data_IF_161374106004
#
_entry.id   IF_161374106004
#
_cell.length_a   1.000
_cell.length_b   1.000
_cell.length_c   1.000
_cell.angle_alpha   90.00
_cell.angle_beta   90.00
_cell.angle_gamma   90.00
#
_symmetry.space_group_name_H-M   'P 1'
#
loop_
_entity.id
_entity.type
_entity.pdbx_description
1 polymer ?
#
# COMPACT_ATOMS: atom_id res chain seq x y z
N UNK A 1 -47.80 53.39 -5.92
CA UNK A 1 -47.53 51.37 -5.49
C UNK A 1 -46.53 50.60 -6.13
N UNK A 2 -45.72 51.11 -7.36
CA UNK A 2 -44.77 51.04 -8.50
C UNK A 2 -43.43 50.94 -7.57
N UNK A 3 -43.40 51.97 -7.03
CA UNK A 3 -42.07 52.63 -5.82
C UNK A 3 -41.74 51.56 -4.93
N UNK A 4 -42.49 51.00 -4.30
CA UNK A 4 -42.94 49.98 -3.05
C UNK A 4 -42.00 48.46 -3.54
N UNK A 5 -42.55 48.45 -4.73
CA UNK A 5 -42.38 46.71 -5.26
C UNK A 5 -40.72 47.14 -5.70
N UNK A 6 -39.96 48.07 -6.37
CA UNK A 6 -39.25 47.98 -6.81
C UNK A 6 -38.01 48.30 -5.93
N UNK A 7 -38.09 48.69 -4.30
CA UNK A 7 -37.48 48.84 -3.36
C UNK A 7 -37.28 47.39 -2.84
N UNK A 8 -38.55 46.40 -2.84
CA UNK A 8 -38.43 45.39 -2.07
C UNK A 8 -37.95 44.25 -2.95
N UNK A 9 -37.41 44.06 -4.70
CA UNK A 9 -36.82 43.63 -5.75
C UNK A 9 -35.40 44.03 -5.26
N UNK A 10 -34.81 45.44 -5.42
CA UNK A 10 -33.52 45.82 -5.05
C UNK A 10 -33.01 45.41 -3.74
N UNK A 11 -34.00 44.92 -2.42
CA UNK A 11 -33.35 44.55 -1.14
C UNK A 11 -33.23 43.28 -1.30
N UNK A 12 -34.29 42.13 -2.05
CA UNK A 12 -34.08 40.80 -2.37
C UNK A 12 -32.68 40.58 -2.97
N UNK A 13 -32.19 41.20 -4.50
CA UNK A 13 -31.39 41.13 -4.75
C UNK A 13 -29.93 41.31 -3.74
N UNK A 14 -29.95 42.63 -3.48
CA UNK A 14 -28.72 42.60 -2.55
C UNK A 14 -28.64 41.88 -1.56
N UNK A 15 -29.60 40.79 -0.73
CA UNK A 15 -29.42 39.76 0.28
C UNK A 15 -29.10 38.97 -0.42
N UNK A 16 -29.43 38.45 -1.89
CA UNK A 16 -29.18 37.22 -2.46
C UNK A 16 -27.69 37.30 -3.18
N UNK A 17 -27.12 38.64 -3.08
CA UNK A 17 -25.72 38.88 -3.26
C UNK A 17 -24.77 38.39 -2.27
N UNK A 18 -25.25 39.51 -1.26
CA UNK A 18 -24.48 38.71 -0.16
C UNK A 18 -24.43 37.11 0.75
N UNK A 19 -25.72 36.66 0.38
CA UNK A 19 -25.30 34.56 0.50
C UNK A 19 -24.54 34.00 -0.51
N UNK A 20 -24.69 34.74 -1.35
CA UNK A 20 -23.84 34.05 -2.87
C UNK A 20 -22.67 34.05 -2.15
N UNK A 21 -21.96 35.67 -2.23
CA UNK A 21 -20.90 36.19 -1.41
C UNK A 21 -20.19 35.62 -0.48
N UNK A 22 -21.00 35.31 0.83
CA UNK A 22 -20.74 34.89 1.56
C UNK A 22 -20.52 32.67 1.44
N UNK A 23 -21.36 32.31 0.97
CA UNK A 23 -20.96 31.06 0.41
C UNK A 23 -19.99 30.66 -0.63
N UNK A 24 -19.54 31.62 -1.38
CA UNK A 24 -18.33 31.65 -2.41
C UNK A 24 -17.36 31.57 -0.94
N UNK A 25 -17.12 32.77 0.08
CA UNK A 25 -15.86 33.17 0.89
C UNK A 25 -15.66 31.39 1.76
N UNK A 26 -16.97 30.98 2.15
CA UNK A 26 -17.12 29.94 3.01
C UNK A 26 -16.12 28.50 2.11
N UNK A 27 -17.00 28.08 0.85
CA UNK A 27 -16.42 27.33 -0.32
C UNK A 27 -14.66 27.51 -0.26
N UNK A 28 -14.27 28.62 -0.51
CA UNK A 28 -12.75 28.72 -0.75
C UNK A 28 -11.95 28.76 0.15
N UNK A 29 -12.45 28.98 1.27
CA UNK A 29 -11.95 28.36 2.69
C UNK A 29 -12.08 27.33 3.05
N UNK A 30 -12.73 26.08 2.73
CA UNK A 30 -12.71 25.14 3.06
C UNK A 30 -11.70 24.39 1.41
N UNK A 31 -11.72 24.89 0.65
CA UNK A 31 -10.58 24.28 -0.52
C UNK A 31 -9.45 24.60 -0.01
N UNK A 32 -9.13 26.02 0.86
CA UNK A 32 -7.56 26.24 1.22
C UNK A 32 -7.16 25.66 2.45
N UNK A 33 -8.05 24.88 2.70
CA UNK A 33 -8.21 24.29 4.49
C UNK A 33 -7.78 22.77 3.94
N UNK A 34 -8.23 21.80 2.71
CA UNK A 34 -8.04 20.94 2.19
C UNK A 34 -6.96 21.05 1.73
N UNK A 35 -6.47 22.05 1.10
CA UNK A 35 -4.93 21.78 -0.28
C UNK A 35 -4.11 21.99 1.17
N UNK A 36 -4.18 22.79 1.75
CA UNK A 36 -3.21 22.62 3.14
C UNK A 36 -2.71 21.04 3.71
N UNK A 37 -4.29 20.50 3.97
CA UNK A 37 -3.94 19.37 4.96
C UNK A 37 -3.09 18.39 3.66
N UNK A 38 -3.73 18.89 2.39
CA UNK A 38 -3.25 17.89 1.56
C UNK A 38 -1.67 17.75 1.71
N UNK A 39 -1.09 18.84 1.01
CA UNK A 39 0.42 19.41 1.52
C UNK A 39 0.82 19.03 2.75
N UNK A 40 0.19 18.85 4.03
CA UNK A 40 1.08 18.55 5.22
C UNK A 40 0.90 16.92 5.02
N UNK A 41 -0.14 16.51 4.23
CA UNK A 41 -0.14 14.78 4.20
C UNK A 41 1.17 14.63 3.03
N UNK A 42 1.43 15.43 2.28
CA UNK A 42 2.30 15.12 1.57
C UNK A 42 3.56 15.19 2.51
N UNK A 43 4.13 16.46 2.65
CA UNK A 43 5.03 16.14 3.66
C UNK A 43 5.41 15.11 4.09
N UNK A 44 4.56 14.69 5.42
CA UNK A 44 4.61 13.77 6.18
C UNK A 44 4.78 12.47 5.56
N UNK A 45 4.43 11.80 4.49
CA UNK A 45 4.55 10.91 3.91
C UNK A 45 5.88 10.91 3.22
N UNK A 46 6.38 11.98 2.26
CA UNK A 46 8.09 12.31 2.76
C UNK A 46 8.56 11.82 3.32
N UNK A 47 8.53 12.38 4.38
CA UNK A 47 9.27 12.18 5.26
C UNK A 47 9.28 10.62 6.38
N UNK A 48 8.34 9.95 6.60
CA UNK A 48 7.92 8.83 6.60
C UNK A 48 8.60 7.68 5.38
N UNK A 49 9.02 8.05 4.31
CA UNK A 49 9.43 7.09 3.18
C UNK A 49 11.31 7.50 3.52
N UNK A 50 11.86 8.48 3.99
CA UNK A 50 12.82 8.81 4.03
C UNK A 50 13.51 8.24 5.74
N UNK A 51 12.15 8.52 6.76
CA UNK A 51 12.52 7.38 7.83
C UNK A 51 13.05 5.91 7.58
N UNK A 52 12.13 5.58 6.19
CA UNK A 52 11.90 4.16 6.13
C UNK A 52 13.12 3.50 5.30
N UNK A 53 13.98 4.38 4.18
CA UNK A 53 14.90 4.21 3.67
C UNK A 53 16.53 4.48 4.15
N UNK A 54 15.74 4.97 5.61
CA UNK A 54 17.27 5.60 6.23
C UNK A 54 17.34 4.53 7.51
N UNK A 55 16.15 3.39 7.64
CA UNK A 55 17.23 2.59 8.28
C UNK A 55 18.19 1.77 8.37
N UNK A 56 19.07 1.40 9.54
CA UNK A 56 20.54 1.12 9.37
C UNK A 56 19.85 -0.41 9.04
N UNK A 57 21.14 -1.12 8.28
CA UNK A 57 20.60 -2.28 8.01
C UNK A 57 21.59 -3.08 8.87
N UNK A 58 21.03 -4.41 8.46
CA UNK A 58 21.95 -5.65 9.19
C UNK A 58 22.81 -6.17 8.53
N UNK A 59 23.63 -6.55 9.50
CA UNK A 59 24.96 -7.13 8.79
C UNK A 59 24.69 -8.42 8.15
N UNK A 60 25.12 -8.27 6.87
CA UNK A 60 24.87 -9.44 6.06
C UNK A 60 25.84 -11.06 6.08
N UNK A 61 25.10 -11.64 6.79
CA UNK A 61 26.09 -12.82 7.20
C UNK A 61 26.68 -13.26 5.75
N UNK A 62 27.86 -14.51 5.51
CA UNK A 62 28.27 -14.74 4.95
C UNK A 62 27.33 -16.03 4.17
N UNK A 63 26.80 -15.88 2.55
CA UNK A 63 26.20 -16.82 1.96
C UNK A 63 26.12 -18.16 2.39
N UNK A 64 25.16 -18.78 3.26
CA UNK A 64 24.89 -20.01 3.61
C UNK A 64 23.88 -20.61 2.41
N UNK A 65 24.19 -21.51 2.57
CA UNK A 65 23.12 -23.11 1.40
C UNK A 65 21.78 -22.75 1.82
N UNK A 66 21.57 -21.81 0.97
CA UNK A 66 19.46 -21.85 1.01
C UNK A 66 18.98 -23.41 0.77
N UNK A 67 18.67 -24.37 1.57
CA UNK A 67 18.11 -25.22 1.58
C UNK A 67 16.52 -25.19 1.09
N UNK A 68 16.03 -24.51 -0.14
CA UNK A 68 14.29 -24.10 -0.89
C UNK A 68 14.16 -25.64 -1.28
N UNK A 69 12.95 -25.46 -0.01
CA UNK A 69 11.54 -26.79 -1.03
C UNK A 69 11.78 -26.81 -2.79
N UNK A 70 11.72 -27.83 -3.12
CA UNK A 70 11.28 -27.41 -4.51
C UNK A 70 10.33 -26.67 -5.62
N UNK A 71 9.30 -26.29 -4.90
CA UNK A 71 8.68 -25.31 -6.08
C UNK A 71 9.29 -23.66 -5.68
N UNK A 72 9.48 -23.65 -4.61
CA UNK A 72 10.72 -22.26 -4.19
C UNK A 72 11.61 -22.48 -5.14
N UNK A 73 12.88 -23.37 -4.71
CA UNK A 73 14.03 -23.17 -5.60
C UNK A 73 13.68 -23.53 -6.98
N UNK A 74 12.61 -23.62 -7.92
CA UNK A 74 12.26 -23.50 -9.40
C UNK A 74 11.94 -21.86 -9.32
N UNK A 75 10.91 -21.23 -8.58
CA UNK A 75 10.40 -19.93 -8.25
C UNK A 75 11.73 -18.69 -8.53
N UNK A 76 12.58 -19.17 -7.73
CA UNK A 76 13.80 -18.38 -7.30
C UNK A 76 14.82 -18.56 -8.90
N UNK A 77 15.04 -19.37 -9.77
CA UNK A 77 15.35 -19.67 -10.30
C UNK A 77 14.94 -18.64 -11.95
N UNK A 78 13.55 -18.96 -11.83
CA UNK A 78 12.85 -17.84 -12.84
C UNK A 78 12.62 -17.12 -12.67
N UNK A 79 12.74 -16.24 -11.17
CA UNK A 79 12.31 -14.86 -10.45
C UNK A 79 13.31 -14.07 -10.62
N UNK A 80 14.41 -14.67 -9.87
CA UNK A 80 15.80 -13.86 -9.75
C UNK A 80 16.65 -14.02 -10.75
N UNK A 81 17.46 -15.27 -10.55
CA UNK A 81 18.42 -15.98 -11.71
C UNK A 81 19.69 -15.48 -10.45
N UNK A 82 20.25 -15.26 -11.57
CA UNK A 82 21.54 -14.76 -10.57
C UNK A 82 21.97 -12.81 -10.41
N UNK A 83 20.41 -12.66 -10.20
CA UNK A 83 20.90 -10.97 -9.50
C UNK A 83 20.67 -11.27 -8.39
N UNK A 84 21.75 -9.62 -7.85
CA UNK A 84 22.18 -9.10 -7.18
C UNK A 84 20.82 -8.95 -5.95
N UNK A 85 20.58 -8.52 -5.00
CA UNK A 85 19.59 -8.24 -4.01
C UNK A 85 19.08 -7.02 -4.37
N UNK A 86 18.01 -6.77 -4.75
CA UNK A 86 17.16 -5.58 -4.69
C UNK A 86 17.18 -4.33 -3.18
N UNK A 87 17.69 -3.37 -2.79
CA UNK A 87 17.46 -2.71 -1.95
C UNK A 87 15.83 -2.12 -1.45
N UNK A 88 15.33 -1.01 -2.80
CA UNK A 88 13.76 -0.49 -2.71
C UNK A 88 13.81 -0.78 -3.88
N UNK A 89 12.47 -0.67 -4.02
CA UNK A 89 11.12 -0.70 -4.77
C UNK A 89 10.37 0.54 -4.87
N UNK A 90 10.22 1.21 -6.23
CA UNK A 90 9.32 2.59 -5.67
C UNK A 90 7.84 1.76 -7.13
N UNK A 91 6.87 1.72 -6.39
CA UNK A 91 5.92 1.41 -7.54
C UNK A 91 4.89 2.37 -7.46
N UNK A 92 4.08 2.31 -8.51
CA UNK A 92 2.76 2.86 -9.15
C UNK A 92 1.87 2.24 -9.55
N UNK A 93 0.61 2.37 -8.94
CA UNK A 93 -0.54 1.06 -9.15
C UNK A 93 -1.83 2.07 -9.00
N UNK A 94 -2.97 1.49 -9.82
CA UNK A 94 -4.45 1.86 -10.13
C UNK A 94 -4.76 0.35 -9.25
N UNK A 95 -6.11 0.57 -9.78
CA UNK A 95 -7.10 -0.35 -9.64
C UNK A 95 -8.50 -0.06 -8.76
N UNK A 96 -9.39 -1.11 -8.39
CA UNK A 96 -10.04 -1.06 -7.47
C UNK A 96 -10.58 -1.36 -6.53
N UNK A 97 -11.13 -0.51 -5.21
CA UNK A 97 -11.05 -0.88 -3.72
C UNK A 97 -12.42 -0.92 -3.66
N UNK A 98 -13.05 -2.02 -2.69
CA UNK A 98 -14.27 -2.53 -1.90
C UNK A 98 -14.40 -2.37 -0.62
N UNK A 99 -15.12 -1.27 0.14
CA UNK A 99 -15.10 -1.15 1.41
C UNK A 99 -16.16 -2.30 2.20
N UNK A 100 -16.91 -2.90 1.79
CA UNK A 100 -17.64 -3.56 2.25
C UNK A 100 -18.10 -4.95 0.47
N UNK A 101 -18.29 -6.59 0.70
CA UNK A 101 -19.13 -6.91 -0.04
C UNK A 101 -19.77 -7.09 -0.38
N UNK A 102 -20.73 -5.44 -0.07
CA UNK A 102 -22.21 -4.61 -1.05
C UNK A 102 -21.57 -3.39 -1.68
N UNK A 103 -20.50 -3.21 -1.24
CA UNK A 103 -19.85 -1.81 -1.96
C UNK A 103 -19.52 -1.83 -3.54
N UNK A 104 -20.36 -0.61 -3.96
CA UNK A 104 -19.34 -0.45 -5.55
C UNK A 104 -18.24 -0.51 -5.57
N UNK A 105 -17.24 -1.03 -6.45
CA UNK A 105 -15.85 -0.62 -6.91
C UNK A 105 -15.60 0.74 -6.85
N UNK A 106 -14.45 0.90 -5.59
CA UNK A 106 -14.10 2.59 -6.31
C UNK A 106 -13.01 2.65 -7.00
N UNK A 107 -12.71 3.52 -8.02
CA UNK A 107 -11.07 3.64 -8.36
C UNK A 107 -10.09 4.45 -7.20
N UNK A 108 -9.07 3.34 -7.73
CA UNK A 108 -7.80 3.78 -6.71
C UNK A 108 -6.80 4.08 -7.13
N UNK A 109 -5.65 5.06 -6.74
CA UNK A 109 -4.78 5.20 -6.95
C UNK A 109 -3.48 5.26 -6.01
N UNK A 110 -2.52 4.72 -6.29
CA UNK A 110 -1.65 5.16 -5.21
C UNK A 110 -0.16 4.82 -5.66
N UNK A 111 0.73 4.90 -4.61
CA UNK A 111 2.26 5.09 -4.56
C UNK A 111 2.62 4.18 -3.87
N UNK A 112 3.62 3.10 -3.71
CA UNK A 112 4.40 2.42 -2.54
C UNK A 112 5.78 2.89 -3.00
N UNK A 113 6.57 2.40 -1.68
CA UNK A 113 7.88 2.61 -1.95
C UNK A 113 8.22 1.05 -0.84
N UNK A 114 8.94 0.09 -0.87
CA UNK A 114 9.30 -1.36 -0.44
C UNK A 114 11.15 -0.72 0.17
N UNK A 115 11.63 -1.46 1.23
CA UNK A 115 13.12 -1.65 1.53
C UNK A 115 12.74 -3.34 1.93
N UNK A 116 14.39 -3.42 0.95
CA UNK A 116 14.24 -4.96 1.40
C UNK A 116 15.34 -5.66 2.92
N UNK A 117 16.27 -4.37 3.20
CA UNK A 117 16.63 -4.33 4.73
C UNK A 117 17.19 -3.01 5.32
N UNK A 118 16.62 -2.62 6.37
CA UNK A 118 15.43 -4.06 6.80
C UNK A 118 14.17 -3.70 6.18
N UNK A 119 12.99 -4.67 5.72
CA UNK A 119 12.38 -5.31 5.41
C UNK A 119 10.89 -4.21 6.18
N UNK A 120 10.55 -3.21 4.83
CA UNK A 120 9.35 -2.54 5.67
C UNK A 120 8.29 -1.76 3.97
N UNK A 121 7.69 -1.36 4.78
CA UNK A 121 6.68 -0.36 3.19
C UNK A 121 5.64 1.25 4.05
N UNK A 122 6.11 1.67 2.78
CA UNK A 122 4.92 2.68 3.04
C UNK A 122 4.21 2.53 1.72
N UNK A 123 2.94 2.47 1.82
CA UNK A 123 2.21 3.13 0.76
C UNK A 123 1.13 4.52 1.59
N UNK A 124 0.86 4.70 -0.41
CA UNK A 124 -0.11 6.07 -0.51
C UNK A 124 -1.28 5.70 -1.00
N UNK A 125 -2.43 5.70 -0.94
CA UNK A 125 -3.81 6.05 -2.02
C UNK A 125 -4.64 7.00 -1.45
N UNK A 126 -5.03 7.37 -2.65
CA UNK A 126 -6.56 7.99 -2.89
C UNK A 126 -7.68 7.05 -3.62
N UNK A 127 -9.14 7.33 -2.89
CA UNK A 127 -10.05 6.29 -3.23
C UNK A 127 -11.18 7.05 -3.99
N UNK A 128 -11.61 7.12 -4.75
CA UNK A 128 -12.71 8.44 -5.30
C UNK A 128 -13.97 7.45 -4.76
N UNK A 129 -14.36 8.61 -4.04
CA UNK A 129 -15.98 8.64 -3.66
C UNK A 129 -16.78 9.23 -4.03
N UNK A 130 -16.84 10.15 -4.80
CA UNK A 130 -17.72 11.10 -5.06
C UNK A 130 -17.20 12.09 -6.31
N UNK A 131 -17.82 12.55 -7.23
CA UNK A 131 -16.92 14.15 -7.80
C UNK A 131 -16.46 14.98 -6.72
N UNK A 132 -15.00 15.22 -6.80
CA UNK A 132 -14.69 15.93 -6.37
C UNK A 132 -14.73 15.76 -4.31
N UNK A 133 -15.16 14.11 -4.06
CA UNK A 133 -14.31 13.58 -2.34
C UNK A 133 -13.72 12.62 -2.63
N UNK A 134 -12.57 12.31 -2.01
CA UNK A 134 -11.94 11.10 -2.04
C UNK A 134 -11.06 10.53 -0.98
N UNK A 135 -10.90 9.79 -0.58
CA UNK A 135 -10.47 9.19 0.87
C UNK A 135 -8.81 9.12 0.68
N UNK A 136 -7.60 9.43 1.36
CA UNK A 136 -6.66 9.64 1.13
C UNK A 136 -6.27 8.47 2.33
N UNK A 137 -6.04 7.31 1.76
CA UNK A 137 -5.26 6.18 2.71
C UNK A 137 -3.84 6.00 2.85
N UNK A 138 -3.26 5.61 3.86
CA UNK A 138 -1.72 5.40 4.36
C UNK A 138 -1.73 4.51 4.68
N UNK A 139 -1.42 3.13 4.56
CA UNK A 139 -0.04 1.91 5.26
C UNK A 139 1.19 1.88 5.67
N UNK A 140 1.40 1.52 6.49
CA UNK A 140 3.26 1.35 5.84
C UNK A 140 3.17 -0.16 7.67
N UNK A 141 4.92 -0.39 7.45
CA UNK A 141 5.22 -0.79 8.48
C UNK A 141 6.83 -0.37 8.44
N UNK A 142 7.24 -0.02 9.58
CA UNK A 142 8.48 0.59 9.45
C UNK A 142 8.91 0.31 10.99
N UNK A 143 10.48 -0.38 10.96
CA UNK A 143 10.84 -0.69 11.98
C UNK A 143 9.79 -1.79 13.46
N UNK A 144 8.92 -2.62 12.63
CA UNK A 144 8.24 -3.40 12.56
C UNK A 144 6.60 -2.89 13.59
N UNK A 145 6.80 -1.65 13.34
CA UNK A 145 5.62 -1.19 13.80
C UNK A 145 5.00 -0.47 12.63
N UNK A 146 3.70 -1.39 12.37
CA UNK A 146 2.19 -1.01 11.58
C UNK A 146 1.53 0.27 11.62
N UNK A 147 1.49 1.10 11.03
CA UNK A 147 -0.11 1.88 10.98
C UNK A 147 -0.91 2.23 9.53
N UNK A 148 -2.18 2.06 9.93
CA UNK A 148 -3.04 2.30 8.84
C UNK A 148 -3.99 3.31 9.42
N UNK A 149 -3.77 4.95 8.30
CA UNK A 149 -4.43 6.13 8.45
C UNK A 149 -5.43 6.31 7.26
N UNK A 150 -6.84 6.65 7.34
CA UNK A 150 -7.52 7.11 6.40
C UNK A 150 -8.01 8.22 6.62
N UNK A 151 -7.91 9.02 5.47
CA UNK A 151 -8.80 10.54 5.79
C UNK A 151 -9.56 10.80 4.77
N UNK A 152 -10.69 11.31 5.23
CA UNK A 152 -11.67 12.17 4.24
C UNK A 152 -11.08 13.33 4.01
N UNK A 153 -10.59 13.73 2.20
CA UNK A 153 -9.87 14.64 1.80
C UNK A 153 -8.70 15.17 2.44
N UNK A 154 -8.05 14.71 2.75
CA UNK A 154 -6.87 14.66 4.01
C UNK A 154 -6.80 15.87 4.99
N UNK A 155 -8.53 15.92 5.53
CA UNK A 155 -8.95 16.27 6.64
C UNK A 155 -9.25 15.63 7.48
N UNK A 156 -10.12 14.72 7.21
CA UNK A 156 -11.49 14.73 8.57
C UNK A 156 -10.67 12.60 8.73
N UNK A 157 -10.22 12.79 9.70
CA UNK A 157 -9.72 11.11 10.08
C UNK A 157 -10.96 10.17 9.89
N UNK A 158 -10.98 9.32 9.22
CA UNK A 158 -12.10 8.07 9.46
C UNK A 158 -11.31 6.83 10.23
N UNK A 159 -9.80 6.35 9.83
CA UNK A 159 -9.28 5.54 10.72
C UNK A 159 -8.15 5.95 11.16
N UNK A 160 -7.21 5.74 12.02
CA UNK A 160 -6.25 6.09 12.43
C UNK A 160 -5.85 4.71 13.52
N UNK A 161 -4.90 3.69 12.93
CA UNK A 161 -5.06 2.06 13.56
C UNK A 161 -3.33 2.13 14.15
N UNK A 162 -3.10 1.30 14.75
CA UNK A 162 -1.99 1.03 15.56
C UNK A 162 -1.92 -0.30 16.11
N UNK A 163 -1.12 -0.84 16.36
CA UNK A 163 -1.07 -1.99 17.82
C UNK A 163 -0.71 -3.41 16.95
N UNK A 164 -0.48 -4.10 17.86
CA UNK A 164 -0.07 -5.76 17.51
C UNK A 164 -1.23 -6.35 16.10
N UNK A 165 -2.57 -5.96 16.00
CA UNK A 165 -3.08 -6.75 14.90
C UNK A 165 -2.84 -5.93 13.39
N UNK A 166 -2.35 -4.42 13.83
CA UNK A 166 -2.16 -3.84 12.77
C UNK A 166 -0.26 -4.00 12.37
N UNK A 167 0.04 -4.08 13.03
CA UNK A 167 1.67 -4.73 12.75
C UNK A 167 1.73 -6.47 12.21
N UNK A 168 0.76 -7.17 12.65
CA UNK A 168 0.71 -8.64 11.93
C UNK A 168 0.28 -8.28 10.41
N UNK A 169 -0.72 -7.62 10.60
CA UNK A 169 -1.34 -7.00 9.13
C UNK A 169 -0.92 -6.70 8.27
N UNK A 170 -0.24 -5.81 8.73
CA UNK A 170 1.59 -4.76 8.21
C UNK A 170 2.56 -5.80 7.51
N UNK A 171 2.70 -6.75 8.37
CA UNK A 171 3.96 -7.82 7.58
C UNK A 171 3.50 -9.32 7.21
N UNK A 172 2.14 -9.17 7.48
CA UNK A 172 1.24 -9.73 6.03
C UNK A 172 1.39 -9.72 4.70
N UNK A 173 1.20 -8.67 4.95
CA UNK A 173 0.60 -7.73 3.51
C UNK A 173 2.67 -7.44 2.95
N UNK A 174 3.38 -7.13 3.75
CA UNK A 174 4.84 -7.23 3.11
C UNK A 174 4.94 -8.34 2.52
N UNK A 175 4.80 -9.48 3.42
CA UNK A 175 5.24 -11.00 2.77
C UNK A 175 5.01 -11.17 1.52
N UNK A 176 3.43 -11.00 1.40
CA UNK A 176 2.63 -11.43 0.10
C UNK A 176 3.01 -10.25 -1.23
N UNK A 177 3.23 -8.94 -0.47
CA UNK A 177 3.75 -8.19 -1.82
C UNK A 177 4.93 -8.72 -2.10
N UNK A 178 6.04 -9.33 -1.46
CA UNK A 178 7.74 -9.98 -1.94
C UNK A 178 7.55 -10.09 -3.27
N UNK A 179 6.76 -10.59 -4.02
CA UNK A 179 6.81 -11.51 -5.27
C UNK A 179 7.35 -9.87 -6.41
N UNK A 180 6.56 -8.50 -5.96
CA UNK A 180 7.05 -7.68 -6.25
C UNK A 180 8.92 -7.10 -6.07
N UNK A 181 9.43 -7.57 -5.96
CA UNK A 181 10.90 -7.53 -5.72
C UNK A 181 11.49 -8.86 -5.17
N UNK A 182 11.41 -9.82 -5.92
CA UNK A 182 11.54 -11.27 -5.43
C UNK A 182 12.88 -11.94 -4.52
N UNK A 183 13.46 -11.01 -5.34
CA UNK A 183 15.22 -10.96 -4.06
C UNK A 183 14.86 -11.37 -2.98
N UNK A 184 14.11 -10.64 -2.12
CA UNK A 184 13.45 -10.21 -1.13
C UNK A 184 13.21 -11.83 -0.30
N UNK A 185 12.59 -12.16 -0.79
CA UNK A 185 11.78 -13.85 -0.86
C UNK A 185 12.63 -15.02 -0.29
N UNK A 186 14.16 -14.85 -0.41
CA UNK A 186 15.07 -15.40 -0.62
C UNK A 186 16.09 -14.35 0.60
N UNK A 187 15.97 -13.52 1.07
CA UNK A 187 17.45 -13.60 2.08
C UNK A 187 17.13 -14.08 3.16
N UNK A 188 17.84 -14.67 3.77
CA UNK A 188 17.56 -16.03 4.62
C UNK A 188 17.68 -15.10 6.06
N UNK A 189 17.58 -13.68 6.49
CA UNK A 189 18.43 -13.38 7.37
C UNK A 189 16.44 -12.87 8.21
N UNK A 190 15.73 -12.62 6.81
CA UNK A 190 13.93 -12.33 7.25
C UNK A 190 13.44 -13.20 6.73
N UNK A 191 13.58 -14.34 5.98
CA UNK A 191 12.93 -15.06 5.49
C UNK A 191 13.37 -16.51 5.08
N UNK A 192 12.60 -17.38 5.86
CA UNK A 192 12.42 -18.47 5.61
C UNK A 192 11.68 -19.56 5.59
N UNK A 193 12.33 -20.32 4.48
CA UNK A 193 10.93 -21.26 3.44
C UNK A 193 10.71 -22.93 4.38
N UNK A 194 9.66 -23.39 4.20
CA UNK A 194 9.14 -24.65 4.50
C UNK A 194 8.26 -25.67 3.49
N UNK A 195 9.01 -26.51 3.14
CA UNK A 195 8.04 -27.51 2.37
C UNK A 195 6.23 -27.73 2.81
N UNK A 196 5.12 -27.66 2.55
CA UNK A 196 4.13 -28.23 2.49
C UNK A 196 4.08 -29.36 1.49
N UNK A 197 3.93 -29.18 0.41
CA UNK A 197 4.11 -29.82 -0.57
C UNK A 197 4.24 -29.98 -2.29
N UNK A 198 4.00 -30.71 -3.55
CA UNK A 198 4.63 -30.18 -4.46
C UNK A 198 4.28 -28.55 -5.10
N UNK A 199 3.66 -28.17 -4.71
CA UNK A 199 2.87 -26.93 -5.26
C UNK A 199 2.70 -26.14 -3.96
N UNK A 200 2.85 -26.26 -3.03
CA UNK A 200 3.09 -25.91 -1.99
C UNK A 200 3.95 -25.23 -1.11
N UNK A 201 4.11 -24.31 -0.81
CA UNK A 201 5.51 -24.11 0.92
C UNK A 201 5.37 -22.75 1.42
N UNK A 202 5.27 -22.76 3.06
CA UNK A 202 5.28 -21.89 3.68
C UNK A 202 6.65 -21.03 3.86
N UNK A 203 6.62 -19.40 3.52
CA UNK A 203 7.19 -18.36 3.93
C UNK A 203 6.95 -17.94 5.08
N UNK A 204 8.02 -17.60 6.09
CA UNK A 204 8.17 -17.44 7.64
C UNK A 204 8.66 -15.93 7.16
N UNK A 205 8.10 -14.82 7.51
CA UNK A 205 8.62 -13.37 7.73
C UNK A 205 8.94 -13.02 8.91
N UNK A 206 10.26 -13.28 9.51
CA UNK A 206 10.44 -12.67 10.94
C UNK A 206 11.14 -11.25 10.96
N UNK A 207 11.07 -10.20 11.86
CA UNK A 207 11.16 -9.12 11.93
C UNK A 207 11.42 -9.09 13.21
N UNK A 208 12.70 -9.02 13.64
CA UNK A 208 13.03 -9.03 15.36
C UNK A 208 11.70 -9.41 15.88
N UNK A 209 11.52 -9.16 16.84
CA UNK A 209 9.94 -9.58 17.81
C UNK A 209 9.02 -10.20 17.19
N UNK A 210 8.47 -9.59 16.03
CA UNK A 210 7.11 -9.55 15.21
C UNK A 210 7.60 -11.07 13.88
N UNK A 211 6.83 -12.01 13.95
CA UNK A 211 7.00 -13.12 13.09
C UNK A 211 5.28 -13.46 12.87
N UNK A 212 5.27 -13.71 11.08
CA UNK A 212 4.15 -13.63 10.15
C UNK A 212 4.22 -15.00 8.97
N UNK A 213 3.69 -16.12 9.16
CA UNK A 213 4.00 -16.79 8.04
C UNK A 213 2.54 -17.02 6.95
N UNK A 214 2.90 -17.27 6.07
CA UNK A 214 1.74 -16.84 4.57
C UNK A 214 2.04 -18.69 3.55
N UNK A 215 1.29 -19.19 2.99
CA UNK A 215 1.68 -20.19 2.09
C UNK A 215 1.28 -19.93 1.03
N UNK A 216 1.91 -20.03 0.38
CA UNK A 216 2.95 -19.43 -1.61
C UNK A 216 2.26 -21.02 -2.36
N UNK A 217 1.18 -20.64 -3.01
CA UNK A 217 0.86 -21.87 -4.07
C UNK A 217 1.64 -21.75 -5.65
N UNK A 218 2.13 -22.29 -5.96
CA UNK A 218 3.29 -22.38 -7.34
C UNK A 218 2.36 -22.70 -8.36
N UNK A 219 2.32 -21.98 -9.39
CA UNK A 219 1.40 -22.97 -10.62
C UNK A 219 2.95 -24.05 -11.14
N UNK A 220 2.15 -24.93 -12.13
CA UNK A 220 2.59 -25.10 -13.07
C UNK A 220 4.02 -24.93 -13.76
N UNK A 221 3.99 -23.62 -14.62
CA UNK A 221 4.78 -22.85 -14.78
C UNK A 221 5.93 -22.15 -13.66
N UNK A 222 5.80 -23.18 -12.22
CA UNK A 222 6.84 -22.23 -11.17
C UNK A 222 6.70 -20.98 -10.63
N UNK A 223 5.73 -20.46 -11.04
CA UNK A 223 5.47 -18.93 -10.72
C UNK A 223 4.47 -19.01 -9.47
N UNK A 224 4.31 -18.23 -8.37
CA UNK A 224 3.16 -17.97 -7.37
C UNK A 224 2.22 -17.84 -8.56
N UNK A 225 0.80 -18.49 -8.04
CA UNK A 225 -0.28 -18.26 -8.22
C UNK A 225 -1.10 -17.10 -7.12
N UNK A 226 -0.67 -18.11 -5.49
CA UNK A 226 -1.47 -17.06 -4.63
C UNK A 226 -0.55 -17.10 -3.05
N UNK A 227 -0.82 -16.60 -2.37
CA UNK A 227 -0.61 -16.32 -0.81
C UNK A 227 -1.62 -16.16 -0.28
N UNK A 228 -1.71 -17.17 1.02
CA UNK A 228 -2.99 -17.04 2.19
C UNK A 228 -2.25 -17.24 3.78
N UNK A 229 -2.72 -16.71 4.33
CA UNK A 229 -3.09 -16.50 5.72
C UNK A 229 -3.77 -15.96 6.55
N UNK A 230 -3.65 -16.71 7.82
CA UNK A 230 -4.46 -15.52 8.94
C UNK A 230 -4.21 -14.55 9.29
N UNK A 231 -5.18 -13.50 8.61
CA UNK A 231 -4.72 -12.21 9.10
C UNK A 231 -6.10 -11.23 10.47
N UNK A 232 -5.62 -10.54 11.21
CA UNK A 232 -6.32 -10.02 11.76
C UNK A 232 -7.58 -9.07 10.88
N UNK A 233 -8.73 -9.01 11.09
CA UNK A 233 -9.25 -8.13 10.30
C UNK A 233 -10.24 -7.68 11.28
N UNK A 234 -9.80 -6.07 11.51
CA UNK A 234 -9.97 -4.96 12.25
C UNK A 234 -8.89 -5.82 13.66
N UNK A 235 -9.34 -5.68 15.39
CA UNK A 235 -8.65 -5.64 16.36
C UNK A 235 -8.61 -6.78 16.91
N UNK A 236 -9.48 -7.92 16.76
CA UNK A 236 -9.64 -8.97 17.44
C UNK A 236 -9.92 -10.30 16.51
N UNK A 237 -10.28 -10.09 15.39
CA UNK A 237 -10.65 -11.65 14.55
C UNK A 237 -9.70 -12.02 13.79
N UNK A 238 -9.00 -12.79 13.72
CA UNK A 238 -8.41 -13.62 12.31
C UNK A 238 -9.66 -14.14 11.55
N UNK A 239 -9.15 -13.80 10.06
CA UNK A 239 -9.89 -14.46 9.45
C UNK A 239 -8.96 -15.14 8.11
N UNK A 240 -9.01 -16.13 7.50
CA UNK A 240 -8.41 -16.31 6.30
C UNK A 240 -8.56 -15.07 5.06
N UNK A 241 -6.98 -14.82 5.06
CA UNK A 241 -7.48 -13.93 3.84
C UNK A 241 -5.83 -14.05 2.49
N UNK A 242 -5.52 -13.51 1.56
CA UNK A 242 -4.76 -14.06 0.93
C UNK A 242 -5.26 -13.03 -0.23
N UNK A 243 -4.14 -13.26 -1.22
CA UNK A 243 -3.57 -12.49 -2.27
C UNK A 243 -3.66 -13.40 -3.79
N UNK A 244 -4.35 -13.19 -4.78
CA UNK A 244 -3.41 -14.00 -6.17
C UNK A 244 -2.82 -12.92 -7.06
N UNK A 245 -1.63 -13.40 -7.98
CA UNK A 245 -0.54 -13.35 -8.66
C UNK A 245 -1.19 -13.12 -10.44
N UNK A 246 -0.86 -12.36 -11.37
CA UNK A 246 -1.17 -12.51 -12.38
C UNK A 246 -0.78 -11.57 -13.26
N UNK A 247 -0.40 -11.68 -14.85
CA UNK A 247 0.37 -10.84 -15.49
C UNK A 247 1.76 -10.92 -15.42
N UNK A 248 3.05 -11.61 -15.04
CA UNK A 248 3.64 -11.75 -14.85
C UNK A 248 4.84 -11.46 -16.15
N UNK A 249 5.58 -10.50 -15.83
CA UNK A 249 6.15 -9.56 -16.78
C UNK A 249 7.68 -9.77 -16.27
N UNK A 250 8.64 -9.27 -17.28
CA UNK A 250 10.29 -9.08 -16.95
C UNK A 250 10.49 -7.39 -16.65
N UNK A 251 10.85 -7.21 -15.78
CA UNK A 251 11.62 -5.79 -14.95
C UNK A 251 12.76 -6.38 -14.94
N UNK A 252 13.75 -5.87 -15.19
CA UNK A 252 15.06 -5.36 -14.43
C UNK A 252 15.51 -6.95 -14.63
N UNK A 253 15.37 -7.76 -15.33
CA UNK A 253 15.93 -8.94 -14.74
C UNK A 253 15.14 -9.71 -14.35
N UNK A 254 14.10 -9.39 -13.44
CA UNK A 254 13.07 -10.38 -12.73
C UNK A 254 11.70 -10.74 -12.98
N UNK A 255 11.51 -11.68 -12.63
CA UNK A 255 9.59 -12.06 -13.43
C UNK A 255 8.80 -11.42 -12.07
N UNK A 256 7.82 -10.89 -12.24
CA UNK A 256 7.19 -10.31 -11.46
C UNK A 256 5.79 -9.51 -12.17
N UNK A 257 4.97 -9.91 -10.76
CA UNK A 257 3.46 -9.85 -11.25
C UNK A 257 3.15 -8.10 -11.28
N UNK A 258 1.97 -7.96 -12.66
CA UNK A 258 1.42 -6.44 -12.87
C UNK A 258 0.25 -6.34 -12.49
N UNK A 259 -0.77 -7.36 -12.20
CA UNK A 259 -2.07 -7.35 -11.45
C UNK A 259 -1.72 -8.36 -10.25
N UNK A 260 -2.51 -8.17 -9.29
CA UNK A 260 -2.83 -8.80 -7.96
C UNK A 260 -4.06 -9.08 -7.61
N UNK A 261 -5.32 -9.22 -7.10
CA UNK A 261 -5.64 -9.37 -6.00
C UNK A 261 -5.82 -9.39 -4.75
N UNK A 262 -6.88 -9.03 -3.70
CA UNK A 262 -6.46 -9.20 -2.34
C UNK A 262 -8.04 -9.72 -2.09
N UNK A 263 -8.31 -11.03 -1.53
CA UNK A 263 -9.36 -11.22 -0.62
C UNK A 263 -9.31 -11.67 1.13
N UNK A 264 -10.71 -11.75 1.69
CA UNK A 264 -11.30 -12.33 2.50
C UNK A 264 -11.89 -13.63 2.38
N UNK A 265 -11.58 -14.74 3.01
CA UNK A 265 -12.88 -15.82 3.18
C UNK A 265 -13.91 -15.25 4.49
N UNK A 266 -14.92 -15.29 4.59
CA UNK A 266 -16.02 -14.68 4.87
C UNK A 266 -17.07 -16.03 5.01
N UNK A 267 -18.01 -16.07 5.96
CA UNK A 267 -19.29 -16.97 6.58
C UNK A 267 -19.89 -16.90 4.98
N UNK A 268 -19.67 -16.01 4.27
CA UNK A 268 -20.67 -15.32 3.09
C UNK A 268 -19.78 -15.65 1.66
N UNK A 269 -18.80 -16.12 1.69
CA UNK A 269 -18.01 -16.49 0.34
C UNK A 269 -17.03 -15.53 0.71
N UNK A 270 -15.83 -15.95 -0.73
CA UNK A 270 -14.94 -14.76 -0.94
C UNK A 270 -15.05 -13.28 -1.02
N UNK A 271 -14.34 -12.42 -0.25
CA UNK A 271 -14.37 -11.10 -0.72
C UNK A 271 -13.30 -10.37 -0.92
N UNK A 272 -13.72 -10.09 -2.27
CA UNK A 272 -12.19 -9.14 -3.00
C UNK A 272 -12.78 -8.09 -2.50
N UNK A 273 -11.67 -7.56 -2.21
CA UNK A 273 -11.43 -6.36 -1.57
C UNK A 273 -10.58 -5.23 -2.44
N UNK A 274 -9.68 -6.00 -2.87
CA UNK A 274 -8.89 -4.79 -3.96
C UNK A 274 -8.79 -5.43 -4.53
N UNK A 275 -8.35 -4.94 -6.18
CA UNK A 275 -7.58 -5.03 -7.53
C UNK A 275 -6.39 -4.01 -7.94
N UNK A 276 -5.45 -4.81 -8.11
CA UNK A 276 -4.02 -3.73 -8.15
C UNK A 276 -3.44 -4.55 -9.86
N UNK A 277 -3.50 -2.87 -10.44
CA UNK A 277 -2.71 -3.13 -12.11
C UNK A 277 -1.49 -2.11 -11.46
N UNK A 278 -0.55 -2.94 -11.92
CA UNK A 278 0.51 -2.00 -11.43
C UNK A 278 1.13 -1.38 -13.00
N UNK A 279 1.62 0.11 -12.87
CA UNK A 279 1.74 1.00 -13.86
C UNK A 279 3.24 1.11 -14.12
N UNK A 280 4.03 1.22 -12.92
CA UNK A 280 5.68 1.41 -13.04
C UNK A 280 5.93 0.52 -12.12
N UNK A 281 7.52 -0.15 -11.49
CA UNK A 281 8.44 0.14 -10.94
C UNK A 281 9.78 0.40 -11.34
N UNK A 282 10.24 0.72 -9.98
CA UNK A 282 11.50 1.35 -10.30
C UNK A 282 12.57 0.89 -8.95
N UNK A 283 13.85 -0.11 -8.86
CA UNK A 283 14.32 -0.92 -8.52
C UNK A 283 15.85 0.26 -8.04
N UNK A 284 15.65 -0.10 -7.15
CA UNK A 284 17.09 1.02 -6.29
C UNK A 284 17.67 2.30 -6.10
N UNK A 285 16.45 3.12 -6.85
CA UNK A 285 15.70 4.31 -6.94
C UNK A 285 15.42 5.13 -5.64
N UNK A 286 16.50 5.57 -5.26
CA UNK A 286 17.14 6.36 -3.96
C UNK A 286 16.16 8.05 -3.97
N UNK A 287 15.00 8.62 -3.20
CA UNK A 287 14.66 9.90 -3.60
C UNK A 287 15.98 10.55 -3.19
N UNK A 288 16.44 11.13 -3.62
CA UNK A 288 17.63 12.34 -3.68
C UNK A 288 17.00 13.52 -2.76
N UNK A 289 17.59 13.64 -1.63
CA UNK A 289 17.44 14.82 -0.74
C UNK A 289 17.48 16.15 -1.78
N UNK A 290 16.49 16.82 -1.99
CA UNK A 290 16.82 18.46 -2.36
C UNK A 290 18.18 18.80 -1.32
N UNK A 291 19.69 18.43 -1.63
CA UNK A 291 20.00 19.35 -1.27
C UNK A 291 19.99 20.98 -1.76
N UNK A 292 19.27 21.78 -1.18
CA UNK A 292 19.14 23.20 -1.73
C UNK A 292 20.53 23.74 -1.47
N UNK A 293 21.21 23.50 -2.54
CA UNK A 293 22.41 24.19 -2.94
C UNK A 293 22.20 25.71 -2.46
N UNK A 294 23.12 26.11 -1.18
CA UNK A 294 23.01 27.33 -0.78
C UNK A 294 24.58 27.91 -2.22
N UNK A 295 24.67 27.90 -3.25
CA UNK A 295 25.69 28.91 -3.97
C UNK A 295 25.77 30.38 -3.32
N UNK A 296 26.89 30.46 -2.89
CA UNK A 296 27.41 31.83 -2.07
C UNK A 296 27.89 32.83 -3.71
#
# INVERSE_FOLDING_TARGET
MLRRLAGLQKKRITVWSVCLASLAVVAIGVVVVVRVNQLRLQRRTAAEWQTLVALPRSPRPAPAALTLPPPVARYRLLAVGDRTPVRTLRMRHRGTFCTSPTSKPSAIQGTQIFTADPPGFVWTARIGMAPGLWMDAQDMLIAETGSMRVLLDATLPVVDAQGPPIDQGSALRLLAEMPWYPTALFDARYVTWSAIDANHARATLRLHDLQVSGVFEFGSDGLPLSMSAERYMGQSERKPWGGTYRDWRSVSGMRVPFEASVSWQLATGPFTYAHWLIESMTYDDVPQSQTSGSSS
#
